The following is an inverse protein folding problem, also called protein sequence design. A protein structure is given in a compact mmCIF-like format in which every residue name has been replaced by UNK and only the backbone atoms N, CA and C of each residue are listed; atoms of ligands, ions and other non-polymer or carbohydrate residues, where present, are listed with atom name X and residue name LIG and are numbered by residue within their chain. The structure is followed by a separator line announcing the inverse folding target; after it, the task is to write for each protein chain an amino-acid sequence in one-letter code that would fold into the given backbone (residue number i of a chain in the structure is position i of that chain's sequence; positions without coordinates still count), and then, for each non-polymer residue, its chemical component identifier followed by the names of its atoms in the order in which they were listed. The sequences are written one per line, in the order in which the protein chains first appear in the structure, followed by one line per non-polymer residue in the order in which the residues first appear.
data_IF_395676546548
#
_entry.id   IF_395676546548
#
_cell.length_a   1.000
_cell.length_b   1.000
_cell.length_c   1.000
_cell.angle_alpha   90.00
_cell.angle_beta   90.00
_cell.angle_gamma   90.00
#
_symmetry.space_group_name_H-M   'P 1'
#
loop_
_entity.id
_entity.type
_entity.pdbx_description
1 polymer ?
#
# COMPACT_ATOMS: atom_id res chain seq x y z
N UNK A 1 32.57 -24.63 21.14
CA UNK A 1 32.23 -25.16 19.84
C UNK A 1 30.97 -24.88 19.15
N UNK A 2 30.84 -24.33 18.61
CA UNK A 2 29.49 -23.73 18.27
C UNK A 2 28.55 -25.21 17.55
N UNK A 3 27.10 -24.87 18.12
CA UNK A 3 26.12 -25.63 16.84
C UNK A 3 24.88 -24.91 16.82
N UNK A 4 24.76 -23.28 16.27
CA UNK A 4 23.65 -23.02 15.79
C UNK A 4 22.49 -23.63 15.37
N UNK A 5 21.45 -24.27 16.26
CA UNK A 5 20.40 -25.01 15.70
C UNK A 5 19.56 -23.51 14.74
N UNK A 6 19.23 -23.43 13.74
CA UNK A 6 18.56 -22.52 12.66
C UNK A 6 17.26 -22.86 13.38
N UNK A 7 16.33 -22.17 13.61
CA UNK A 7 15.07 -22.36 13.94
C UNK A 7 14.75 -22.13 12.42
N UNK A 8 14.77 -23.41 11.75
CA UNK A 8 13.74 -22.86 10.26
C UNK A 8 12.68 -22.85 10.61
N UNK A 9 12.09 -21.95 10.54
CA UNK A 9 11.07 -21.06 10.47
C UNK A 9 10.29 -22.06 8.74
N UNK A 10 10.17 -23.36 9.02
CA UNK A 10 9.84 -23.83 7.89
C UNK A 10 8.07 -24.40 8.63
N UNK A 11 7.45 -23.59 8.00
CA UNK A 11 6.07 -24.13 8.28
C UNK A 11 5.42 -24.99 9.64
N UNK A 12 5.09 -23.84 10.57
CA UNK A 12 3.61 -24.16 11.27
C UNK A 12 2.48 -24.07 10.36
N UNK A 13 2.68 -24.77 9.74
CA UNK A 13 1.16 -25.05 8.51
C UNK A 13 0.03 -26.16 8.97
N UNK A 14 0.46 -27.00 10.50
CA UNK A 14 0.03 -28.12 10.53
C UNK A 14 -0.34 -27.19 12.12
N UNK A 15 -2.00 -27.04 12.42
CA UNK A 15 -2.49 -27.27 13.56
C UNK A 15 -4.14 -26.70 13.64
N UNK A 16 -4.28 -25.55 12.81
CA UNK A 16 -5.68 -25.07 12.83
C UNK A 16 -6.22 -24.91 11.48
N UNK A 17 -6.14 -25.72 10.44
CA UNK A 17 -6.56 -25.88 9.45
C UNK A 17 -8.20 -26.10 9.43
N UNK A 18 -9.24 -25.45 10.80
CA UNK A 18 -10.70 -25.31 10.56
C UNK A 18 -11.11 -25.02 9.37
N UNK A 19 -10.81 -24.88 8.70
CA UNK A 19 -11.83 -24.57 7.11
C UNK A 19 -12.18 -26.21 6.47
N UNK A 20 -12.75 -26.51 7.73
CA UNK A 20 -13.64 -27.88 7.18
C UNK A 20 -14.26 -27.53 6.10
N UNK A 21 -14.80 -28.50 5.10
CA UNK A 21 -15.32 -28.72 4.03
C UNK A 21 -16.44 -27.59 3.56
N UNK A 22 -15.71 -26.92 2.92
CA UNK A 22 -17.40 -25.64 1.99
C UNK A 22 -17.43 -26.70 1.13
N UNK A 23 -18.54 -27.41 0.68
CA UNK A 23 -18.94 -27.77 -0.08
C UNK A 23 -18.55 -27.57 -1.67
N UNK A 24 -18.13 -27.99 -2.40
CA UNK A 24 -17.45 -27.45 -3.84
C UNK A 24 -18.98 -26.65 -4.47
N UNK A 25 -19.68 -27.85 -4.60
CA UNK A 25 -20.92 -27.05 -5.39
C UNK A 25 -21.25 -25.62 -4.84
N UNK A 26 -20.95 -25.30 -3.66
CA UNK A 26 -22.05 -24.21 -2.82
C UNK A 26 -21.10 -22.73 -3.55
N UNK A 27 -20.01 -22.65 -4.27
CA UNK A 27 -19.80 -21.61 -4.43
C UNK A 27 -20.18 -21.93 -6.27
N UNK A 28 -20.61 -20.67 -7.06
CA UNK A 28 -20.45 -20.50 -8.33
C UNK A 28 -18.96 -20.78 -9.19
N UNK A 29 -18.92 -21.50 -10.44
CA UNK A 29 -17.60 -22.02 -11.11
C UNK A 29 -17.03 -20.32 -11.70
N UNK A 30 -17.85 -19.12 -11.38
CA UNK A 30 -17.42 -17.96 -12.01
C UNK A 30 -16.18 -17.46 -10.77
N UNK A 31 -17.07 -17.52 -9.40
CA UNK A 31 -16.39 -17.23 -8.27
C UNK A 31 -14.87 -18.19 -8.19
N UNK A 32 -14.81 -19.33 -8.28
CA UNK A 32 -14.39 -20.51 -8.12
C UNK A 32 -13.14 -19.63 -8.82
N UNK A 33 -13.47 -19.06 -10.49
CA UNK A 33 -12.17 -18.98 -11.02
C UNK A 33 -11.85 -17.34 -10.65
N UNK A 34 -12.40 -16.56 -10.13
CA UNK A 34 -11.78 -15.67 -9.91
C UNK A 34 -11.11 -15.58 -8.59
N UNK A 35 -11.53 -16.44 -7.48
CA UNK A 35 -10.44 -16.58 -6.38
C UNK A 35 -9.19 -17.35 -6.94
N UNK A 36 -9.48 -18.49 -7.45
CA UNK A 36 -7.92 -19.10 -8.39
C UNK A 36 -6.99 -18.01 -8.87
N UNK A 37 -7.66 -17.42 -9.65
CA UNK A 37 -6.70 -15.95 -10.35
C UNK A 37 -5.99 -15.42 -9.96
N UNK A 38 -7.05 -14.74 -8.64
CA UNK A 38 -6.73 -13.68 -8.02
C UNK A 38 -5.93 -14.06 -6.28
N UNK A 39 -6.08 -15.05 -5.70
CA UNK A 39 -5.32 -15.73 -4.91
C UNK A 39 -4.11 -16.71 -5.22
N UNK A 40 -4.16 -17.34 -6.13
CA UNK A 40 -3.24 -18.52 -6.63
C UNK A 40 -2.15 -17.86 -7.60
N UNK A 41 -0.64 -18.09 -7.37
CA UNK A 41 0.59 -17.47 -8.36
C UNK A 41 -0.34 -18.57 -9.64
N UNK A 42 -0.18 -18.01 -10.61
CA UNK A 42 -0.34 -18.25 -12.19
C UNK A 42 1.09 -18.84 -12.09
N UNK A 43 1.23 -20.04 -12.40
CA UNK A 43 2.56 -20.70 -12.48
C UNK A 43 2.73 -20.42 -13.88
N UNK A 44 3.20 -19.18 -14.20
CA UNK A 44 3.93 -18.48 -15.12
C UNK A 44 4.14 -19.11 -16.50
N UNK A 45 3.81 -19.76 -17.42
CA UNK A 45 5.04 -19.64 -18.30
C UNK A 45 5.35 -18.10 -18.96
N UNK A 46 6.12 -17.41 -18.33
CA UNK A 46 6.90 -16.16 -18.97
C UNK A 46 7.48 -16.23 -19.69
N UNK A 47 6.66 -15.74 -21.07
CA UNK A 47 7.17 -15.43 -22.20
C UNK A 47 7.60 -14.09 -21.83
N UNK A 48 9.51 -14.25 -21.63
CA UNK A 48 10.27 -13.13 -21.79
C UNK A 48 9.65 -11.95 -22.79
N UNK A 49 9.11 -11.02 -22.44
CA UNK A 49 9.14 -9.77 -23.49
C UNK A 49 10.41 -9.25 -24.12
N UNK A 50 10.68 -9.70 -25.48
CA UNK A 50 11.90 -9.55 -25.88
C UNK A 50 11.97 -7.95 -25.39
N UNK A 51 13.52 -7.72 -25.19
CA UNK A 51 14.27 -6.32 -25.43
C UNK A 51 14.06 -6.13 -26.84
N UNK A 52 12.75 -5.06 -27.23
CA UNK A 52 12.71 -4.44 -27.95
C UNK A 52 12.96 -2.56 -27.72
N UNK A 53 13.77 -2.44 -28.61
CA UNK A 53 14.61 -0.81 -28.17
C UNK A 53 13.20 -0.45 -27.88
N UNK A 54 13.36 0.88 -26.83
CA UNK A 54 12.29 1.70 -26.51
C UNK A 54 11.38 3.19 -27.59
N UNK A 55 10.73 2.22 -28.15
CA UNK A 55 10.04 3.71 -29.26
C UNK A 55 9.81 4.41 -28.40
N UNK A 56 10.53 5.88 -29.38
CA UNK A 56 10.20 7.03 -28.85
C UNK A 56 9.08 7.62 -28.32
N UNK A 57 8.03 7.31 -28.57
CA UNK A 57 6.66 7.16 -28.09
C UNK A 57 6.69 6.60 -26.84
N UNK A 58 7.00 5.65 -26.34
CA UNK A 58 7.38 5.12 -25.26
C UNK A 58 7.78 5.90 -24.28
N UNK A 59 9.13 6.47 -24.77
CA UNK A 59 10.14 7.67 -23.88
C UNK A 59 9.27 8.49 -24.02
N UNK A 60 8.28 8.88 -24.84
CA UNK A 60 7.26 10.58 -24.93
C UNK A 60 6.25 10.31 -23.68
N UNK A 61 5.68 9.24 -23.81
CA UNK A 61 5.11 8.55 -22.63
C UNK A 61 4.85 8.74 -20.97
N UNK A 62 6.64 8.12 -21.09
CA UNK A 62 7.19 8.23 -19.57
C UNK A 62 7.65 9.60 -19.15
N UNK A 63 8.23 10.12 -20.09
CA UNK A 63 8.66 11.93 -20.12
C UNK A 63 7.60 12.41 -19.22
N UNK A 64 6.41 12.52 -19.97
CA UNK A 64 5.21 13.07 -19.48
C UNK A 64 5.03 12.75 -18.31
N UNK A 65 4.53 11.51 -18.24
CA UNK A 65 4.15 11.18 -16.97
C UNK A 65 5.07 11.20 -15.56
N UNK A 66 6.72 11.12 -16.37
CA UNK A 66 7.37 11.49 -14.84
C UNK A 66 7.28 13.02 -14.65
N UNK A 67 6.77 13.86 -15.95
CA UNK A 67 6.94 15.69 -15.53
C UNK A 67 5.46 15.73 -14.52
N UNK A 68 4.00 14.87 -14.83
CA UNK A 68 3.18 14.89 -13.68
C UNK A 68 3.05 14.43 -13.02
N UNK A 69 3.72 13.35 -12.98
CA UNK A 69 3.93 13.06 -11.22
C UNK A 69 5.03 13.60 -10.92
N UNK A 70 5.78 14.42 -11.24
CA UNK A 70 6.87 15.52 -10.57
C UNK A 70 5.84 16.83 -9.65
N UNK A 71 4.53 16.88 -10.54
CA UNK A 71 4.02 18.22 -10.59
C UNK A 71 3.40 18.01 -9.94
N UNK A 72 2.45 17.07 -9.57
CA UNK A 72 2.17 16.03 -8.56
C UNK A 72 2.58 16.00 -7.01
N UNK A 73 3.87 15.78 -7.13
CA UNK A 73 4.76 15.84 -5.82
C UNK A 73 5.02 17.58 -5.30
N UNK A 74 5.53 17.98 -6.54
CA UNK A 74 5.17 19.49 -6.12
C UNK A 74 4.15 20.16 -5.72
N UNK A 75 3.16 19.92 -6.24
CA UNK A 75 1.64 20.54 -5.94
C UNK A 75 1.77 20.00 -4.34
N UNK A 76 1.80 18.60 -3.74
CA UNK A 76 1.58 18.36 -2.70
C UNK A 76 2.59 18.89 -1.69
N UNK A 77 3.79 19.60 -1.84
CA UNK A 77 4.72 20.19 -1.10
C UNK A 77 4.27 21.39 -0.58
N UNK A 78 3.52 21.44 0.35
CA UNK A 78 3.64 22.35 0.98
C UNK A 78 3.31 22.21 2.68
N UNK A 79 4.46 22.20 3.45
CA UNK A 79 4.04 23.55 4.57
C UNK A 79 5.77 23.54 5.43
N UNK A 80 6.48 24.19 5.84
CA UNK A 80 6.42 24.86 7.22
C UNK A 80 5.22 23.85 8.19
N UNK A 81 5.35 23.23 9.20
CA UNK A 81 5.05 22.23 10.06
C UNK A 81 3.21 22.10 9.68
N UNK A 82 3.12 21.00 9.23
CA UNK A 82 1.85 20.96 8.39
C UNK A 82 0.65 20.97 10.06
N UNK A 83 0.01 21.87 9.35
CA UNK A 83 -1.12 22.46 10.19
C UNK A 83 -2.37 21.68 9.54
N UNK A 84 -3.18 20.63 10.65
CA UNK A 84 -4.52 19.77 10.20
C UNK A 84 -5.43 20.76 10.60
N UNK A 85 -6.57 20.81 9.93
CA UNK A 85 -7.82 21.12 9.61
C UNK A 85 -8.46 20.64 10.77
N UNK A 86 -9.18 21.12 11.95
CA UNK A 86 -10.03 21.19 12.94
C UNK A 86 -10.79 19.67 12.65
N UNK A 87 -11.56 19.50 11.81
CA UNK A 87 -12.49 18.22 11.11
C UNK A 87 -10.83 17.06 10.98
N UNK A 88 -10.59 17.18 10.27
CA UNK A 88 -9.46 16.01 10.52
C UNK A 88 -8.83 15.53 11.75
N UNK A 89 -8.64 16.53 12.34
CA UNK A 89 -7.92 15.93 13.72
C UNK A 89 -9.22 15.43 14.81
N UNK A 90 -10.32 15.96 14.20
CA UNK A 90 -11.31 15.12 15.32
C UNK A 90 -11.77 14.14 14.33
N UNK A 91 -11.43 13.70 13.15
CA UNK A 91 -11.64 12.42 12.20
C UNK A 91 -10.33 11.69 13.36
N UNK A 92 -9.83 11.97 13.10
CA UNK A 92 -8.07 11.04 13.43
C UNK A 92 -7.59 10.55 15.03
N UNK A 93 -8.48 11.13 15.30
CA UNK A 93 -8.68 10.60 16.84
C UNK A 93 -9.23 8.79 17.35
N UNK A 94 -10.26 8.59 16.25
CA UNK A 94 -10.55 7.04 16.32
C UNK A 94 -9.57 6.62 15.03
N UNK A 95 -8.81 6.85 14.48
CA UNK A 95 -7.85 6.15 13.91
C UNK A 95 -7.29 4.64 14.33
N UNK A 96 -7.04 4.45 15.88
CA UNK A 96 -6.55 3.29 16.20
C UNK A 96 -7.99 2.09 16.26
N UNK A 97 -8.97 2.34 16.04
CA UNK A 97 -10.47 1.83 16.03
C UNK A 97 -10.61 1.04 14.47
N UNK A 98 -10.95 -0.34 14.79
CA UNK A 98 -11.14 -1.19 13.44
C UNK A 98 -12.29 -0.71 13.01
N UNK A 99 -13.15 0.39 13.49
CA UNK A 99 -14.32 0.78 12.89
C UNK A 99 -13.76 2.41 11.64
N UNK A 100 -12.87 2.75 11.91
CA UNK A 100 -12.41 4.20 11.74
C UNK A 100 -12.91 4.24 10.13
N UNK A 101 -13.60 5.39 9.91
CA UNK A 101 -14.34 5.71 9.11
C UNK A 101 -13.31 6.60 7.68
N UNK A 102 -12.60 6.21 7.18
CA UNK A 102 -11.63 6.39 5.74
C UNK A 102 -13.12 7.16 5.08
N UNK A 103 -13.62 7.38 4.86
CA UNK A 103 -14.35 7.87 3.95
C UNK A 103 -15.08 9.23 4.83
N UNK A 104 -15.20 9.74 5.96
CA UNK A 104 -15.07 10.66 6.85
C UNK A 104 -13.92 11.73 6.67
N UNK A 105 -12.79 10.85 6.86
CA UNK A 105 -10.96 11.27 6.40
C UNK A 105 -11.07 11.85 5.03
N UNK A 106 -11.81 11.16 4.49
CA UNK A 106 -11.78 11.66 2.66
C UNK A 106 -12.36 12.81 2.50
N UNK A 107 -13.47 12.98 3.31
CA UNK A 107 -14.25 14.58 2.85
C UNK A 107 -13.60 15.28 3.92
N UNK A 108 -13.42 15.02 5.20
CA UNK A 108 -12.36 16.16 6.28
C UNK A 108 -11.11 16.51 5.50
N UNK A 109 -10.62 16.12 4.73
CA UNK A 109 -9.38 16.26 4.35
C UNK A 109 -9.89 16.81 2.56
N UNK A 110 -10.65 17.24 2.05
CA UNK A 110 -10.99 17.44 0.98
C UNK A 110 -10.40 17.07 -0.15
N UNK A 111 -10.28 14.99 -0.29
CA UNK A 111 -9.89 14.66 -1.07
C UNK A 111 -8.29 14.34 -0.97
N UNK A 112 -7.87 14.62 0.10
CA UNK A 112 -6.19 13.97 0.65
C UNK A 112 -6.28 13.41 1.92
N UNK A 113 -6.74 12.09 1.72
CA UNK A 113 -6.57 11.50 3.14
C UNK A 113 -5.53 10.68 3.73
N UNK A 114 -4.71 10.35 2.19
CA UNK A 114 -3.31 9.80 2.66
C UNK A 114 -2.51 10.74 2.73
N UNK A 115 -2.65 12.05 2.59
CA UNK A 115 -1.48 12.81 3.06
C UNK A 115 -1.02 12.98 4.76
N UNK A 116 -2.85 13.47 4.74
CA UNK A 116 -3.06 13.41 6.78
C UNK A 116 -2.80 11.95 7.38
N UNK A 117 -3.18 11.37 6.68
CA UNK A 117 -2.98 9.96 7.48
C UNK A 117 -1.46 9.44 7.24
N UNK A 118 -0.78 9.50 6.31
CA UNK A 118 0.81 9.33 6.34
C UNK A 118 1.31 10.02 7.62
N UNK A 119 1.09 11.40 7.55
CA UNK A 119 2.08 12.61 8.21
C UNK A 119 1.74 11.77 9.49
N UNK A 120 0.53 11.81 10.21
CA UNK A 120 0.16 11.35 11.67
C UNK A 120 1.01 10.41 12.07
N UNK A 121 0.51 9.21 10.89
CA UNK A 121 1.46 7.81 11.58
C UNK A 121 2.68 7.94 11.57
N UNK A 122 3.56 8.47 10.38
CA UNK A 122 4.94 8.64 10.18
C UNK A 122 5.27 9.69 11.91
N UNK A 123 4.73 10.29 11.92
CA UNK A 123 4.97 11.79 13.42
C UNK A 123 5.04 10.37 14.50
N UNK A 124 3.30 9.80 14.54
CA UNK A 124 2.93 9.25 16.11
C UNK A 124 3.73 8.01 16.15
N UNK A 125 4.75 7.52 14.79
CA UNK A 125 5.56 6.21 15.27
C UNK A 125 7.55 6.94 15.51
N UNK A 126 6.86 8.48 15.31
CA UNK A 126 9.03 8.64 15.24
C UNK A 126 9.49 8.58 14.07
N UNK A 127 9.09 8.49 12.66
CA UNK A 127 9.56 7.68 11.72
C UNK A 127 10.26 9.32 10.77
N UNK A 128 9.26 9.74 11.00
CA UNK A 128 10.26 11.15 10.23
C UNK A 128 11.47 11.59 11.20
N UNK A 129 11.61 12.01 12.34
CA UNK A 129 12.48 11.61 13.35
C UNK A 129 13.95 10.75 12.72
N UNK A 130 13.61 9.71 12.82
CA UNK A 130 14.38 8.65 13.14
C UNK A 130 15.23 8.79 11.89
N UNK A 131 14.29 8.82 10.84
CA UNK A 131 15.14 8.48 9.14
C UNK A 131 15.72 10.26 9.16
N UNK A 132 14.94 10.79 9.68
CA UNK A 132 15.76 12.55 9.55
C UNK A 132 14.62 12.77 8.16
N UNK A 133 14.26 12.66 7.66
CA UNK A 133 12.98 12.90 6.65
C UNK A 133 12.51 14.53 6.89
N UNK A 134 13.53 15.44 5.98
CA UNK A 134 13.21 16.75 5.84
C UNK A 134 11.80 17.22 5.42
N UNK A 135 10.62 17.55 6.08
CA UNK A 135 9.50 18.31 5.80
C UNK A 135 9.75 19.16 5.18
N UNK A 136 10.89 19.95 4.97
CA UNK A 136 11.05 21.14 4.26
C UNK A 136 12.19 21.00 3.00
N UNK A 137 12.73 21.23 2.08
CA UNK A 137 13.54 21.77 1.34
C UNK A 137 13.04 21.96 -0.57
N UNK A 138 13.40 23.25 -0.47
CA UNK A 138 13.46 24.00 -2.35
C UNK A 138 12.35 23.49 -3.30
#
# INVERSE_FOLDING_TARGET
MLHSRMVSVRRLADEDDELSEVQPDAVPPEVREWLASTFTRQLGTTRRKSDEKPKFKSVAHAIRAGIFVDRIYRRVNNTALMQFPSEVVRVLKTLDDWSFDVFALHESAQGQPIKYLSYDLLNRYGILHKFKVSLEYS
#
